data_IF_794220352234
#
_entry.id   IF_794220352234
#
_cell.length_a   1.000
_cell.length_b   1.000
_cell.length_c   1.000
_cell.angle_alpha   90.00
_cell.angle_beta   90.00
_cell.angle_gamma   90.00
#
_symmetry.space_group_name_H-M   'P 1'
#
loop_
_entity.id
_entity.type
_entity.pdbx_description
1 polymer ?
#
# COMPACT_ATOMS: atom_id res chain seq x y z
N UNK A 1 21.73 6.83 2.43
CA UNK A 1 21.46 5.99 0.63
C UNK A 1 20.63 5.08 1.34
N UNK A 2 19.22 5.13 1.20
CA UNK A 2 18.41 4.12 2.51
C UNK A 2 16.48 4.59 2.05
N UNK A 3 16.12 5.67 1.47
CA UNK A 3 14.65 5.22 1.19
C UNK A 3 14.07 5.01 -0.24
N UNK A 4 14.93 4.40 -1.17
CA UNK A 4 14.90 4.08 -2.24
C UNK A 4 13.76 2.79 -2.10
N UNK A 5 14.18 1.93 -1.37
CA UNK A 5 13.30 0.54 -1.53
C UNK A 5 12.45 0.55 -0.48
N UNK A 6 12.13 1.54 0.47
CA UNK A 6 11.20 1.96 1.17
C UNK A 6 10.21 2.67 0.53
N UNK A 7 10.68 3.90 -0.37
CA UNK A 7 9.48 4.08 -1.57
C UNK A 7 8.38 3.06 -2.77
N UNK A 8 10.01 2.19 -3.04
CA UNK A 8 9.71 0.81 -3.10
C UNK A 8 8.31 -0.03 -2.61
N UNK A 9 8.75 -0.34 -1.61
CA UNK A 9 7.54 -1.15 -0.58
C UNK A 9 6.25 -0.27 -0.49
N UNK A 10 6.54 0.86 0.05
CA UNK A 10 5.33 1.70 -0.06
C UNK A 10 4.39 1.85 -1.51
N UNK A 11 5.13 1.92 -2.84
CA UNK A 11 4.34 2.23 -3.71
C UNK A 11 3.31 0.94 -3.84
N UNK A 12 4.61 -0.12 -3.87
CA UNK A 12 3.44 -1.65 -3.69
C UNK A 12 2.40 -1.97 -2.83
N UNK A 13 2.82 -1.36 -1.24
CA UNK A 13 1.19 -1.48 -0.99
C UNK A 13 0.47 -0.77 -1.31
N UNK A 14 0.66 0.58 -1.46
CA UNK A 14 -0.53 1.83 -1.97
C UNK A 14 -1.01 0.78 -3.29
N UNK A 15 -0.04 0.23 -4.23
CA UNK A 15 -0.99 0.00 -5.25
C UNK A 15 -1.81 -1.73 -5.25
N UNK A 16 -1.54 -2.48 -3.95
CA UNK A 16 -2.24 -3.34 -3.32
C UNK A 16 -3.21 -2.86 -2.80
N UNK A 17 -3.26 -2.05 -1.85
CA UNK A 17 -4.59 -1.52 -1.42
C UNK A 17 -5.13 -0.45 -2.46
N UNK A 18 -5.22 0.40 -3.58
CA UNK A 18 -5.47 0.55 -4.75
C UNK A 18 -6.46 -0.65 -5.79
N UNK A 19 -6.13 -1.91 -5.45
CA UNK A 19 -7.04 -3.03 -6.01
C UNK A 19 -8.46 -3.13 -4.98
N UNK A 20 -8.16 -2.94 -3.81
CA UNK A 20 -9.02 -3.64 -2.90
C UNK A 20 -9.94 -2.64 -2.40
N UNK A 21 -11.38 -2.70 -2.64
CA UNK A 21 -12.42 -1.98 -2.03
C UNK A 21 -12.61 -1.92 -0.68
N UNK A 22 -12.15 -2.74 -0.31
CA UNK A 22 -12.23 -3.54 1.70
C UNK A 22 -10.87 -3.06 2.45
N UNK A 23 -10.99 -3.26 3.65
CA UNK A 23 -9.83 -3.65 4.23
C UNK A 23 -9.03 -4.81 4.09
N UNK A 24 -7.45 -4.22 4.43
CA UNK A 24 -6.82 -5.49 3.69
C UNK A 24 -5.46 -6.05 5.25
N UNK A 25 -5.67 -6.84 5.88
CA UNK A 25 -4.65 -6.93 7.00
C UNK A 25 -3.18 -6.99 6.60
N UNK A 26 -2.27 -6.35 7.32
CA UNK A 26 -0.78 -6.76 6.16
C UNK A 26 -0.43 -7.99 6.01
N UNK A 27 -0.75 -9.20 6.88
CA UNK A 27 -0.62 -10.60 6.19
C UNK A 27 -1.24 -10.73 4.27
N UNK A 28 -2.28 -10.06 4.48
CA UNK A 28 -3.29 -10.47 3.23
C UNK A 28 -2.21 -9.44 2.26
N UNK A 29 -1.80 -7.95 2.34
CA UNK A 29 -1.44 -7.30 1.61
C UNK A 29 0.32 -7.95 1.21
N UNK A 30 0.92 -8.57 1.91
CA UNK A 30 2.09 -9.31 1.78
C UNK A 30 1.89 -10.16 0.42
N UNK A 31 0.53 -11.41 0.95
CA UNK A 31 -0.01 -12.08 -0.03
C UNK A 31 0.22 -11.44 -1.36
N UNK A 32 -0.49 -10.08 -1.59
CA UNK A 32 -1.21 -9.75 -3.01
C UNK A 32 0.43 -8.98 -3.65
N UNK A 33 0.74 -8.90 -2.80
CA UNK A 33 2.10 -7.65 -3.30
C UNK A 33 2.49 -9.24 -4.21
N UNK A 34 3.06 -10.20 -3.59
CA UNK A 34 3.83 -11.69 -3.86
C UNK A 34 3.27 -12.25 -5.58
N UNK A 35 1.42 -12.19 -5.20
CA UNK A 35 0.83 -12.86 -6.07
C UNK A 35 0.43 -12.42 -7.43
N UNK A 36 -0.06 -10.60 -7.07
CA UNK A 36 -0.07 -9.85 -7.98
C UNK A 36 0.73 -8.97 -8.68
N UNK A 37 2.20 -8.63 -7.78
CA UNK A 37 3.57 -7.73 -8.87
C UNK A 37 4.25 -8.31 -8.39
N UNK A 38 4.62 -10.04 -8.30
CA UNK A 38 5.64 -10.56 -8.40
C UNK A 38 7.08 -10.11 -6.85
N UNK A 39 6.23 -9.43 -6.16
CA UNK A 39 7.43 -8.57 -4.92
C UNK A 39 7.00 -9.54 -3.66
N UNK A 40 7.96 -9.63 -2.95
CA UNK A 40 8.28 -10.62 -1.84
C UNK A 40 8.23 -9.54 -0.86
N UNK A 41 7.52 -8.85 -0.13
CA UNK A 41 7.33 -7.48 1.20
C UNK A 41 7.02 -8.97 2.19
N UNK A 42 8.45 -8.99 3.40
CA UNK A 42 8.05 -8.98 4.54
C UNK A 42 6.33 -8.59 5.72
N UNK A 43 5.98 -9.11 6.19
CA UNK A 43 5.13 -8.44 7.11
C UNK A 43 5.41 -7.24 7.97
N UNK A 44 6.54 -7.37 8.15
CA UNK A 44 7.34 -5.92 8.69
C UNK A 44 7.55 -5.15 7.57
N UNK A 45 8.02 -5.29 6.52
CA UNK A 45 8.12 -4.07 5.53
C UNK A 45 6.87 -3.78 5.12
N UNK A 46 5.83 -4.80 4.90
CA UNK A 46 4.04 -4.15 4.89
C UNK A 46 3.65 -3.26 6.15
N UNK A 47 4.36 -3.43 7.75
CA UNK A 47 3.95 -2.48 8.33
C UNK A 47 4.31 -1.26 8.69
N UNK A 48 5.80 -1.25 8.24
CA UNK A 48 6.50 -0.29 7.93
C UNK A 48 5.85 1.16 7.05
N UNK A 49 5.76 0.38 6.08
CA UNK A 49 5.36 1.02 4.88
C UNK A 49 3.78 1.79 4.81
N UNK A 50 3.36 0.64 5.70
CA UNK A 50 1.72 1.34 6.36
C UNK A 50 1.83 2.43 7.36
N UNK A 51 2.56 2.65 8.09
CA UNK A 51 2.91 3.19 8.97
C UNK A 51 3.45 4.71 8.29
N UNK A 52 4.73 4.26 7.46
CA UNK A 52 4.72 5.91 6.53
C UNK A 52 3.36 6.27 5.61
N UNK A 53 2.91 5.55 5.22
CA UNK A 53 1.62 6.01 4.74
C UNK A 53 0.73 6.66 5.29
N UNK A 54 0.56 5.92 6.50
CA UNK A 54 -0.67 6.55 7.81
C UNK A 54 -0.02 8.15 7.84
N UNK A 55 1.37 8.05 8.40
CA UNK A 55 2.19 9.55 8.67
C UNK A 55 1.66 10.88 7.73
N UNK A 56 1.26 9.80 6.25
CA UNK A 56 0.91 11.05 5.14
C UNK A 56 -0.31 11.20 4.53
N UNK A 57 -1.15 10.65 5.99
CA UNK A 57 -3.01 10.49 5.79
C UNK A 57 -3.62 9.61 4.34
N UNK A 58 -2.93 9.13 4.07
CA UNK A 58 -2.79 7.79 2.52
C UNK A 58 -3.79 6.57 3.65
N UNK A 59 -3.74 6.28 4.03
CA UNK A 59 -4.39 4.64 4.84
C UNK A 59 -5.40 5.11 5.94
N UNK A 60 -6.52 4.61 5.88
CA UNK A 60 -7.06 4.46 7.43
C UNK A 60 -7.29 2.91 7.60
N UNK A 61 -7.07 3.05 9.39
CA UNK A 61 -7.64 1.50 9.86
C UNK A 61 -8.34 1.68 10.37
N UNK A 62 -9.02 0.11 10.08
CA UNK A 62 -10.67 0.12 10.27
C UNK A 62 -10.83 -0.88 11.90
N UNK A 63 -10.17 -1.57 12.07
CA UNK A 63 -10.17 -2.17 13.40
C UNK A 63 -9.08 -1.96 14.47
N UNK A 64 -9.13 -0.82 15.63
CA UNK A 64 -8.46 -0.29 16.67
C UNK A 64 -8.25 -1.55 17.61
N UNK A 65 -9.01 -2.56 18.03
CA UNK A 65 -8.97 -3.31 19.01
C UNK A 65 -8.73 -4.36 18.67
N UNK A 66 -7.32 -4.59 18.77
CA UNK A 66 -6.13 -5.43 19.03
C UNK A 66 -6.40 -6.93 18.57
N UNK A 67 -5.13 -7.38 18.13
CA UNK A 67 -4.69 -8.86 16.87
C UNK A 67 -5.05 -8.56 15.46
N UNK A 68 -5.68 -7.97 15.31
CA UNK A 68 -5.89 -7.86 13.24
C UNK A 68 -6.26 -6.48 12.91
N UNK A 69 -5.41 -5.37 13.26
CA UNK A 69 -5.53 -4.48 12.30
C UNK A 69 -6.06 -4.79 10.52
N UNK A 70 -6.85 -4.19 9.96
CA UNK A 70 -7.04 -3.65 8.73
C UNK A 70 -7.15 -2.40 8.04
N UNK A 71 -6.54 -2.60 7.28
CA UNK A 71 -6.11 -1.18 6.42
C UNK A 71 -6.86 -1.04 4.55
N UNK A 72 -7.21 0.09 4.62
CA UNK A 72 -7.59 0.88 3.54
C UNK A 72 -7.28 1.98 3.09
N UNK A 73 -7.10 2.44 1.79
CA UNK A 73 -6.83 3.51 1.10
C UNK A 73 -7.97 4.31 1.81
N UNK A 74 -6.99 5.94 2.71
CA UNK A 74 -8.31 7.31 2.91
C UNK A 74 -8.54 7.79 1.42
N UNK A 75 -9.38 8.68 1.33
CA UNK A 75 -9.84 9.92 0.24
C UNK A 75 -8.52 10.27 -0.58
N UNK A 76 -7.66 11.04 0.22
CA UNK A 76 -6.43 11.15 0.31
C UNK A 76 -5.67 10.12 -0.74
N UNK A 77 -5.42 9.22 -0.31
CA UNK A 77 -5.14 8.36 -1.14
C UNK A 77 -5.02 7.26 -1.89
N UNK A 78 -6.64 7.26 -1.91
CA UNK A 78 -7.34 6.81 -3.35
C UNK A 78 -7.18 8.05 -4.44
N UNK A 79 -7.60 9.25 -4.57
CA UNK A 79 -6.78 10.56 -5.03
C UNK A 79 -5.31 10.36 -5.83
N UNK A 80 -4.54 10.06 -4.44
CA UNK A 80 -3.10 9.98 -5.29
C UNK A 80 -3.07 8.75 -6.05
N UNK A 81 -3.52 7.25 -5.85
CA UNK A 81 -2.98 6.21 -6.35
C UNK A 81 -3.71 6.12 -7.81
N UNK A 82 -5.01 7.09 -7.65
CA UNK A 82 -5.73 7.18 -9.14
C UNK A 82 -4.55 7.88 -9.99
N UNK A 83 -3.83 8.89 -9.94
CA UNK A 83 -3.25 9.51 -10.45
C UNK A 83 -1.82 8.68 -10.56
N UNK A 84 -1.29 8.27 -9.82
CA UNK A 84 0.23 7.66 -10.44
C UNK A 84 -0.03 6.48 -10.64
N UNK A 85 -1.31 5.88 -10.54
CA UNK A 85 -1.63 4.25 -11.33
C UNK A 85 -2.65 4.01 -12.46
N UNK A 86 -3.21 5.93 -12.71
CA UNK A 86 -4.02 5.64 -14.26
C UNK A 86 -2.81 4.78 -15.47
N UNK A 87 -4.37 4.30 -15.93
CA UNK A 87 -3.18 3.85 -17.31
C UNK A 87 -2.92 5.23 -18.18
N UNK A 88 -3.24 6.59 -17.94
CA UNK A 88 -2.57 7.14 -18.45
C UNK A 88 -1.57 8.15 -17.43
N UNK A 89 -1.73 8.05 -16.21
CA UNK A 89 -0.51 8.55 -15.23
C UNK A 89 1.00 8.75 -16.34
N UNK A 90 1.24 10.11 -16.18
CA UNK A 90 2.46 10.40 -17.18
C UNK A 90 3.54 9.82 -16.98
N UNK A 91 4.32 8.72 -17.25
CA UNK A 91 5.25 8.06 -17.66
C UNK A 91 5.42 7.23 -17.20
N UNK A 92 5.54 5.72 -17.46
CA UNK A 92 6.31 4.77 -17.88
C UNK A 92 5.59 3.90 -19.09
N UNK A 93 6.87 4.41 -19.98
CA UNK A 93 7.15 3.93 -21.61
C UNK A 93 7.74 3.01 -21.02
N UNK A 94 7.81 1.94 -21.27
CA UNK A 94 8.75 0.19 -20.71
C UNK A 94 10.04 0.80 -21.79
#
# INVERSE_FOLDING_TARGET
MSDDWRDDDINTVLRVLAQGALGVSPAGIAANADALLDDNLSITDVEAALDALAERDMVETLDTDSSSAYYRLSEHGRDYADVEFAENAFGYID
#
